data_IF_228313340828
#
_entry.id   IF_228313340828
#
_cell.length_a   1.000
_cell.length_b   1.000
_cell.length_c   1.000
_cell.angle_alpha   90.00
_cell.angle_beta   90.00
_cell.angle_gamma   90.00
#
_symmetry.space_group_name_H-M   'P 1'
#
loop_
_entity.id
_entity.type
_entity.pdbx_description
1 polymer ?
#
# COMPACT_ATOMS: atom_id res chain seq x y z
N UNK A 1 -42.08 -4.63 -8.86
CA UNK A 1 -41.27 -3.65 -8.12
C UNK A 1 -40.25 -4.83 -7.47
N UNK A 2 -39.77 -6.25 -7.75
CA UNK A 2 -39.47 -6.92 -6.83
C UNK A 2 -38.10 -7.39 -7.59
N UNK A 3 -38.26 -7.62 -8.85
CA UNK A 3 -37.39 -7.31 -9.77
C UNK A 3 -36.45 -6.64 -10.29
N UNK A 4 -36.58 -5.82 -9.78
CA UNK A 4 -35.55 -4.18 -10.19
C UNK A 4 -34.41 -4.46 -8.71
N UNK A 5 -34.62 -4.66 -7.94
CA UNK A 5 -34.45 -4.35 -6.18
C UNK A 5 -33.30 -6.10 -6.40
N UNK A 6 -33.77 -7.12 -7.00
CA UNK A 6 -32.95 -7.98 -7.46
C UNK A 6 -32.09 -7.80 -8.05
N UNK A 7 -31.98 -7.23 -8.96
CA UNK A 7 -31.26 -6.62 -10.04
C UNK A 7 -29.80 -5.63 -9.70
N UNK A 8 -30.24 -5.11 -8.52
CA UNK A 8 -29.68 -3.94 -7.89
C UNK A 8 -28.49 -4.48 -6.66
N UNK A 9 -29.39 -5.76 -6.40
CA UNK A 9 -28.93 -6.52 -5.21
C UNK A 9 -27.63 -7.79 -6.03
N UNK A 10 -28.05 -8.17 -6.85
CA UNK A 10 -27.21 -8.65 -7.84
C UNK A 10 -25.60 -7.85 -8.09
N UNK A 11 -25.88 -6.65 -8.81
CA UNK A 11 -24.90 -5.95 -9.08
C UNK A 11 -24.17 -5.64 -7.94
N UNK A 12 -25.10 -5.10 -6.96
CA UNK A 12 -23.84 -5.03 -5.25
C UNK A 12 -23.53 -6.31 -5.22
N UNK A 13 -23.76 -7.24 -5.12
CA UNK A 13 -23.08 -8.74 -4.64
C UNK A 13 -21.94 -9.14 -5.82
N UNK A 14 -22.22 -8.46 -6.92
CA UNK A 14 -21.02 -8.19 -7.94
C UNK A 14 -20.07 -7.96 -8.01
N UNK A 15 -20.01 -6.43 -6.61
CA UNK A 15 -18.59 -5.76 -6.57
C UNK A 15 -18.28 -6.51 -5.48
N UNK A 16 -18.55 -6.95 -4.02
CA UNK A 16 -18.38 -7.73 -3.02
C UNK A 16 -17.48 -9.00 -3.50
N UNK A 17 -16.85 -9.19 -4.60
CA UNK A 17 -16.19 -10.59 -4.56
C UNK A 17 -14.74 -9.90 -5.41
N UNK A 18 -14.86 -9.35 -5.82
CA UNK A 18 -13.35 -8.73 -6.95
C UNK A 18 -12.28 -8.23 -5.83
N UNK A 19 -11.45 -8.89 -4.98
CA UNK A 19 -10.46 -8.72 -4.58
C UNK A 19 -9.12 -8.84 -5.53
N UNK A 20 -9.24 -7.97 -6.18
CA UNK A 20 -8.71 -7.72 -7.60
C UNK A 20 -7.12 -8.64 -7.53
N UNK A 21 -6.58 -8.37 -6.18
CA UNK A 21 -5.18 -9.31 -6.59
C UNK A 21 -5.32 -9.60 -4.83
N UNK A 22 -4.43 -10.68 -4.41
CA UNK A 22 -4.26 -11.48 -3.76
C UNK A 22 -3.08 -11.83 -3.81
N UNK A 23 -2.29 -10.57 -2.26
CA UNK A 23 -0.69 -10.72 -2.03
C UNK A 23 -0.07 -11.69 -0.96
N UNK A 24 0.69 -12.11 -1.13
CA UNK A 24 1.48 -13.61 -0.02
C UNK A 24 3.07 -12.86 -0.56
N UNK A 25 3.53 -12.75 1.11
CA UNK A 25 4.77 -12.61 1.21
C UNK A 25 5.55 -13.50 2.31
N UNK A 26 5.99 -14.72 1.48
CA UNK A 26 6.79 -15.56 2.47
C UNK A 26 8.35 -15.46 2.60
N UNK A 27 9.03 -15.35 3.30
CA UNK A 27 10.44 -16.31 3.47
C UNK A 27 10.50 -17.19 3.87
N UNK A 28 11.53 -18.23 3.40
CA UNK A 28 11.91 -19.43 3.66
C UNK A 28 13.19 -19.04 4.13
N UNK A 29 13.63 -19.28 5.81
CA UNK A 29 14.96 -19.19 6.31
C UNK A 29 15.59 -19.88 6.35
N UNK A 30 17.00 -20.06 5.80
CA UNK A 30 18.14 -21.50 6.09
C UNK A 30 18.62 -21.08 7.33
N UNK A 31 19.33 -22.74 7.25
CA UNK A 31 19.87 -22.99 8.58
C UNK A 31 21.08 -21.98 9.03
N UNK A 32 21.84 -21.12 8.13
CA UNK A 32 22.90 -20.57 8.33
C UNK A 32 22.56 -19.01 8.58
N UNK A 33 21.08 -18.91 8.63
CA UNK A 33 20.47 -17.08 8.73
C UNK A 33 20.10 -16.32 7.15
N UNK A 34 20.70 -16.59 6.18
CA UNK A 34 20.55 -16.53 5.06
C UNK A 34 18.95 -16.80 4.73
N UNK A 35 17.92 -16.48 3.91
CA UNK A 35 16.20 -16.33 3.82
C UNK A 35 16.68 -15.99 2.23
N UNK A 36 15.43 -16.85 1.85
CA UNK A 36 14.85 -16.55 0.07
C UNK A 36 13.17 -15.22 0.44
N UNK A 37 13.28 -14.78 -0.26
CA UNK A 37 11.76 -14.12 -0.03
C UNK A 37 11.24 -14.29 -1.63
N UNK A 38 9.95 -14.55 -1.33
CA UNK A 38 9.47 -14.56 -2.13
C UNK A 38 7.80 -13.26 -2.36
N UNK A 39 7.39 -12.99 -3.24
CA UNK A 39 6.34 -11.89 -3.51
C UNK A 39 5.60 -12.85 -4.66
N UNK A 40 4.58 -13.25 -4.04
CA UNK A 40 3.32 -13.91 -4.89
C UNK A 40 2.32 -12.89 -5.32
N UNK A 41 1.49 -12.37 -6.36
CA UNK A 41 0.85 -11.74 -6.82
C UNK A 41 -0.34 -12.57 -7.49
N UNK A 42 -1.56 -12.67 -7.42
CA UNK A 42 -2.33 -13.75 -8.46
C UNK A 42 -3.79 -12.53 -7.76
N UNK A 43 -4.70 -12.52 -9.28
CA UNK A 43 -5.12 -11.91 -9.88
C UNK A 43 -5.81 -12.17 -11.27
N UNK A 44 -7.43 -11.51 -11.26
CA UNK A 44 -7.93 -11.75 -12.31
C UNK A 44 -7.70 -10.74 -14.05
N UNK A 45 -6.46 -10.10 -13.62
CA UNK A 45 -6.15 -9.48 -14.77
C UNK A 45 -4.53 -9.04 -15.06
N UNK A 46 -4.00 -8.84 -15.87
CA UNK A 46 -2.73 -8.20 -15.78
C UNK A 46 -1.88 -7.30 -15.04
N UNK A 47 -2.83 -6.75 -13.78
CA UNK A 47 -2.61 -5.60 -13.02
C UNK A 47 -1.70 -6.28 -11.93
N UNK A 48 -1.21 -7.89 -12.08
CA UNK A 48 -0.88 -8.69 -11.01
C UNK A 48 0.53 -7.69 -11.45
N UNK A 49 1.12 -7.84 -12.41
CA UNK A 49 2.42 -7.62 -12.98
C UNK A 49 3.02 -5.75 -12.11
N UNK A 50 2.30 -4.77 -11.82
CA UNK A 50 2.21 -3.82 -11.45
C UNK A 50 2.61 -4.06 -9.93
N UNK A 51 3.92 -3.15 -9.85
CA UNK A 51 4.72 -3.16 -8.48
C UNK A 51 4.39 -1.98 -7.54
N UNK A 52 3.55 -1.79 -7.65
CA UNK A 52 2.42 -1.23 -6.10
C UNK A 52 2.85 -2.03 -5.17
N UNK A 53 3.62 -2.50 -4.37
CA UNK A 53 3.59 -2.99 -3.51
C UNK A 53 4.65 -2.18 -2.64
N UNK A 54 4.06 -2.66 -1.01
CA UNK A 54 5.44 -2.46 -0.19
C UNK A 54 6.28 -2.76 -0.54
N UNK A 55 7.09 -3.58 -1.00
CA UNK A 55 8.62 -3.94 -1.19
C UNK A 55 8.80 -2.63 -2.26
N UNK A 56 10.48 -2.90 -2.43
CA UNK A 56 11.11 -2.34 -3.06
C UNK A 56 11.71 -3.07 -4.09
N UNK A 57 10.86 -3.71 -5.01
CA UNK A 57 10.94 -4.79 -6.18
C UNK A 57 11.41 -4.23 -7.28
N UNK A 58 12.82 -4.33 -7.22
CA UNK A 58 13.82 -3.86 -8.65
C UNK A 58 14.30 -4.95 -9.32
N UNK A 59 14.98 -4.62 -10.32
CA UNK A 59 15.67 -5.62 -11.23
C UNK A 59 16.20 -6.67 -10.90
N UNK A 60 16.47 -6.52 -9.51
CA UNK A 60 17.75 -7.79 -9.08
C UNK A 60 16.85 -8.71 -8.17
N UNK A 61 15.35 -8.53 -8.42
CA UNK A 61 14.44 -9.62 -8.09
C UNK A 61 13.92 -10.31 -9.77
N UNK A 62 14.34 -11.78 -9.21
CA UNK A 62 13.76 -12.95 -10.69
C UNK A 62 12.20 -12.42 -10.47
N UNK A 63 11.78 -12.65 -11.87
CA UNK A 63 10.56 -11.94 -12.17
C UNK A 63 9.62 -13.43 -13.05
N UNK A 64 8.97 -13.94 -12.37
CA UNK A 64 7.99 -14.75 -13.21
C UNK A 64 6.28 -14.60 -13.33
N UNK A 65 5.98 -14.70 -14.70
CA UNK A 65 4.67 -14.67 -14.79
C UNK A 65 3.84 -15.35 -15.39
N UNK A 66 3.00 -15.98 -14.73
CA UNK A 66 2.68 -17.80 -15.12
C UNK A 66 0.39 -17.25 -15.15
N UNK A 67 -0.15 -18.17 -15.85
CA UNK A 67 -1.62 -18.32 -15.81
C UNK A 67 -1.83 -19.59 -14.76
N UNK A 68 -2.27 -19.68 -13.11
CA UNK A 68 -2.60 -20.67 -13.05
C UNK A 68 -3.18 -21.23 -13.96
N UNK A 69 -2.72 -22.57 -13.86
CA UNK A 69 -2.68 -23.94 -14.11
C UNK A 69 -4.21 -24.83 -13.30
N UNK A 70 -4.94 -24.22 -12.46
CA UNK A 70 -6.17 -24.23 -11.88
C UNK A 70 -7.39 -23.41 -12.20
N UNK A 71 -6.70 -22.94 -12.98
CA UNK A 71 -7.85 -21.81 -12.95
C UNK A 71 -7.13 -20.45 -14.15
N UNK A 72 -7.73 -21.09 -15.78
CA UNK A 72 -6.67 -19.88 -16.87
C UNK A 72 -7.20 -18.59 -16.45
N UNK A 73 -8.49 -17.84 -15.98
CA UNK A 73 -8.97 -16.66 -15.97
C UNK A 73 -7.64 -16.30 -14.86
N UNK A 74 -7.18 -16.82 -14.03
CA UNK A 74 -6.19 -16.13 -13.27
C UNK A 74 -4.85 -16.09 -13.54
N UNK A 75 -4.19 -14.96 -13.45
CA UNK A 75 -2.83 -14.74 -13.59
C UNK A 75 -1.76 -14.67 -12.32
N UNK A 76 -0.67 -15.10 -12.21
CA UNK A 76 0.35 -15.08 -11.10
C UNK A 76 1.67 -14.97 -11.64
N UNK A 77 1.66 -13.53 -10.53
CA UNK A 77 2.97 -12.64 -10.63
C UNK A 77 3.97 -13.23 -9.89
N UNK A 78 5.63 -13.88 -9.79
CA UNK A 78 6.22 -14.00 -8.63
C UNK A 78 7.16 -13.39 -8.85
N UNK A 79 8.02 -12.67 -7.42
CA UNK A 79 9.02 -11.98 -7.63
C UNK A 79 10.06 -12.70 -6.76
N UNK A 80 11.06 -13.50 -6.97
CA UNK A 80 12.22 -13.99 -5.57
C UNK A 80 13.40 -13.17 -5.93
N UNK A 81 13.78 -13.77 -4.54
CA UNK A 81 15.23 -12.60 -4.47
C UNK A 81 16.06 -13.53 -2.97
N UNK A 82 17.03 -13.96 -3.20
CA UNK A 82 17.91 -14.25 -1.83
C UNK A 82 18.86 -13.51 -1.09
N UNK A 83 18.70 -13.38 0.00
CA UNK A 83 19.15 -12.63 0.96
C UNK A 83 20.34 -12.98 1.98
N UNK A 84 21.68 -13.06 1.89
CA UNK A 84 22.89 -13.42 2.41
C UNK A 84 22.32 -13.47 4.71
N UNK A 85 21.39 -12.15 5.01
CA UNK A 85 20.67 -11.96 6.18
C UNK A 85 20.14 -11.06 5.80
N UNK A 86 19.59 -10.69 7.24
CA UNK A 86 18.33 -9.65 7.57
C UNK A 86 19.24 -8.07 7.54
N UNK A 87 20.30 -7.46 7.12
CA UNK A 87 21.22 -6.55 7.21
C UNK A 87 20.74 -6.15 5.60
N UNK A 88 21.07 -7.31 4.59
CA UNK A 88 20.59 -6.76 3.32
C UNK A 88 19.63 -6.34 2.80
N UNK A 89 18.29 -7.05 3.21
CA UNK A 89 17.08 -6.89 3.18
C UNK A 89 16.18 -5.47 3.82
N UNK A 90 17.46 -4.78 4.99
CA UNK A 90 16.72 -3.96 6.07
C UNK A 90 17.67 -2.75 5.21
N UNK A 91 18.85 -2.72 4.22
CA UNK A 91 19.61 -1.92 3.91
C UNK A 91 18.62 -1.65 2.01
N UNK A 92 18.54 -2.30 1.49
CA UNK A 92 17.15 -2.15 0.48
C UNK A 92 15.93 -1.55 0.63
N UNK A 93 15.44 -1.41 1.72
CA UNK A 93 14.17 -0.99 2.37
C UNK A 93 14.77 0.19 2.77
N UNK A 94 16.01 0.48 3.53
CA UNK A 94 16.45 1.82 4.52
C UNK A 94 16.90 2.65 2.68
N UNK A 95 17.34 2.08 1.79
CA UNK A 95 17.38 3.16 0.73
C UNK A 95 16.42 2.73 -0.48
N UNK A 96 15.51 2.44 -0.20
CA UNK A 96 14.11 3.03 -0.79
C UNK A 96 14.15 4.79 -0.77
N UNK A 97 13.74 5.19 -2.08
CA UNK A 97 13.15 6.69 -2.35
C UNK A 97 11.97 7.29 -2.45
N UNK A 98 11.27 6.01 -2.88
CA UNK A 98 9.46 5.96 -3.10
C UNK A 98 8.88 6.45 -1.45
N UNK A 99 7.36 6.29 -2.07
CA UNK A 99 6.64 6.48 -0.75
C UNK A 99 7.15 5.20 -0.22
N UNK A 100 6.85 3.82 -0.28
CA UNK A 100 7.94 2.37 0.44
C UNK A 100 8.21 2.67 1.89
N UNK A 101 9.26 4.12 1.86
CA UNK A 101 9.94 4.86 2.71
C UNK A 101 9.55 4.94 3.49
N UNK A 102 8.32 5.36 3.71
CA UNK A 102 7.25 5.51 4.62
C UNK A 102 6.80 4.64 5.88
N UNK A 103 6.92 3.63 5.09
CA UNK A 103 6.22 1.98 5.83
C UNK A 103 7.46 1.18 6.35
N UNK A 104 7.47 2.37 7.89
CA UNK A 104 8.71 1.66 8.88
C UNK A 104 8.70 0.58 9.00
N UNK A 105 9.31 -0.50 8.60
CA UNK A 105 9.58 -1.67 8.93
C UNK A 105 11.21 -2.13 9.04
N UNK A 106 11.02 -3.58 9.93
CA UNK A 106 12.44 -3.72 10.86
C UNK A 106 12.43 -5.41 10.09
N UNK A 107 13.42 -5.79 9.76
CA UNK A 107 13.81 -7.82 9.83
C UNK A 107 14.57 -8.23 10.35
N UNK A 108 14.91 -8.91 11.55
CA UNK A 108 15.78 -9.25 12.34
C UNK A 108 15.48 -10.83 11.87
N UNK A 109 16.82 -11.45 11.82
CA UNK A 109 17.08 -12.98 11.87
C UNK A 109 18.48 -12.97 13.11
N UNK A 110 18.16 -13.80 13.95
CA UNK A 110 19.13 -14.56 15.17
C UNK A 110 19.50 -15.40 14.89
N UNK A 111 20.69 -16.14 15.41
CA UNK A 111 20.74 -17.29 15.28
C UNK A 111 21.40 -17.72 16.85
N UNK A 112 21.20 -18.38 17.66
CA UNK A 112 21.63 -18.98 19.06
C UNK A 112 22.34 -20.23 18.41
N UNK A 113 23.31 -20.75 18.82
CA UNK A 113 24.28 -21.76 19.08
C UNK A 113 24.15 -22.20 20.35
N UNK A 114 23.54 -23.72 20.20
CA UNK A 114 23.75 -24.48 21.34
C UNK A 114 24.44 -25.67 21.34
N UNK A 115 24.90 -26.81 22.07
CA UNK A 115 25.89 -27.49 21.63
C UNK A 115 25.46 -28.59 20.93
N UNK A 116 24.13 -29.01 20.93
CA UNK A 116 22.95 -30.08 20.55
C UNK A 116 22.13 -29.48 19.19
N UNK A 117 21.80 -28.13 19.12
CA UNK A 117 20.59 -27.73 18.54
C UNK A 117 20.73 -26.07 18.63
N UNK A 118 20.56 -25.27 17.50
CA UNK A 118 20.59 -23.83 17.37
C UNK A 118 18.89 -23.81 17.70
N UNK A 119 18.73 -22.40 18.17
CA UNK A 119 17.84 -21.48 17.54
C UNK A 119 17.83 -20.43 16.91
N UNK A 120 16.80 -20.25 15.91
CA UNK A 120 16.64 -19.50 15.45
C UNK A 120 15.13 -18.14 15.55
N UNK A 121 15.64 -17.23 15.75
CA UNK A 121 14.24 -16.03 15.68
C UNK A 121 14.23 -15.42 14.50
N UNK A 122 12.98 -15.70 13.98
CA UNK A 122 12.74 -14.53 13.08
C UNK A 122 11.66 -13.54 13.62
N UNK A 123 11.94 -12.04 12.79
CA UNK A 123 11.23 -11.01 13.44
C UNK A 123 10.95 -10.06 12.33
N UNK A 124 9.80 -9.59 12.14
CA UNK A 124 9.54 -8.47 11.24
C UNK A 124 8.62 -7.86 11.65
N UNK A 125 8.89 -6.67 11.77
CA UNK A 125 8.19 -5.33 12.57
C UNK A 125 7.59 -4.46 11.50
N UNK A 126 6.31 -3.99 11.65
CA UNK A 126 6.06 -2.56 11.03
C UNK A 126 5.59 -2.01 12.12
N UNK A 127 6.38 -0.83 12.32
CA UNK A 127 6.69 0.42 13.17
C UNK A 127 5.26 1.22 13.21
N UNK A 128 4.73 1.59 12.06
CA UNK A 128 3.53 2.55 11.70
C UNK A 128 2.10 1.70 11.37
N UNK A 129 0.86 1.93 12.03
CA UNK A 129 -0.60 1.74 10.92
C UNK A 129 -0.75 2.59 9.98
N UNK A 130 -0.25 3.96 10.20
CA UNK A 130 -0.26 5.01 9.25
C UNK A 130 1.09 5.09 8.39
N UNK A 131 1.25 4.87 7.26
CA UNK A 131 2.09 4.90 6.35
C UNK A 131 2.53 6.52 5.84
N UNK A 132 1.42 7.22 6.00
CA UNK A 132 1.74 8.80 5.82
C UNK A 132 2.34 9.71 7.05
N UNK A 133 3.30 10.28 6.79
CA UNK A 133 3.74 11.14 7.10
C UNK A 133 2.83 12.10 8.43
N UNK A 134 2.05 12.64 7.44
CA UNK A 134 0.91 14.05 7.93
C UNK A 134 0.32 12.89 9.51
N UNK A 135 0.20 14.55 10.49
CA UNK A 135 -0.15 13.99 11.75
C UNK A 135 -1.66 13.92 11.54
N UNK A 136 -2.33 12.54 11.93
CA UNK A 136 -3.88 12.24 12.37
C UNK A 136 -4.03 12.48 13.71
N UNK A 137 -3.39 13.47 14.20
CA UNK A 137 -4.06 13.11 16.05
C UNK A 137 -5.00 14.19 15.48
N UNK A 138 -4.88 15.28 14.98
CA UNK A 138 -6.27 16.43 14.56
C UNK A 138 -7.41 15.91 14.27
N UNK A 139 -7.37 14.50 13.73
CA UNK A 139 -9.08 14.03 12.97
C UNK A 139 -9.03 12.51 13.95
N UNK A 140 -8.24 11.89 14.42
CA UNK A 140 -8.12 10.66 14.67
C UNK A 140 -7.73 10.39 16.02
N UNK A 141 -8.52 9.88 17.65
CA UNK A 141 -7.90 9.47 18.24
C UNK A 141 -7.90 8.07 18.53
N UNK A 142 -7.57 7.68 19.74
CA UNK A 142 -7.43 6.64 20.25
C UNK A 142 -8.63 5.39 19.79
N UNK A 143 -9.21 6.26 19.97
CA UNK A 143 -11.09 5.42 20.07
C UNK A 143 -11.12 5.13 18.46
N UNK A 144 -11.16 5.96 17.65
CA UNK A 144 -11.42 6.14 16.41
C UNK A 144 -10.69 4.88 15.68
N UNK A 145 -9.21 4.42 15.99
CA UNK A 145 -8.26 3.98 15.48
C UNK A 145 -9.28 2.19 15.68
N UNK A 146 -9.59 2.24 17.50
CA UNK A 146 -9.90 1.03 17.77
C UNK A 146 -11.48 0.17 17.05
N UNK A 147 -12.25 1.49 16.52
CA UNK A 147 -13.32 1.24 15.47
C UNK A 147 -12.98 0.50 14.21
N UNK A 148 -12.02 1.82 13.38
CA UNK A 148 -11.07 1.63 12.34
C UNK A 148 -10.57 -0.11 11.99
N UNK A 149 -9.76 -0.10 12.94
CA UNK A 149 -9.32 -1.53 12.97
C UNK A 149 -9.75 -2.87 13.65
N UNK A 150 -11.16 -2.48 13.83
CA UNK A 150 -12.34 -3.46 13.78
C UNK A 150 -11.91 -4.22 15.08
N UNK A 151 -11.05 -3.68 16.03
CA UNK A 151 -10.78 -4.52 17.67
C UNK A 151 -12.06 -4.22 18.17
N UNK A 152 -12.84 -3.26 18.14
CA UNK A 152 -14.17 -2.98 18.45
C UNK A 152 -14.70 -2.89 17.03
N UNK A 153 -16.09 -4.13 17.20
CA UNK A 153 -17.08 -4.62 16.62
C UNK A 153 -18.98 -3.88 16.88
N UNK A 154 -18.93 -3.38 15.32
CA UNK A 154 -20.47 -2.94 15.47
C UNK A 154 -21.25 -3.86 16.04
N UNK A 155 -22.06 -3.91 17.33
CA UNK A 155 -23.32 -4.84 17.91
C UNK A 155 -24.58 -4.15 18.12
N UNK A 156 -24.05 -3.13 18.17
CA UNK A 156 -25.73 -2.44 18.23
C UNK A 156 -25.37 -0.98 17.36
N UNK A 157 -26.97 -0.26 16.87
CA UNK A 157 -26.75 0.85 15.96
C UNK A 157 -26.36 2.13 16.72
N UNK A 158 -26.00 2.13 18.04
CA UNK A 158 -25.17 3.01 18.63
C UNK A 158 -23.57 2.94 18.31
N UNK A 159 -23.37 1.72 17.98
CA UNK A 159 -22.13 1.33 17.55
C UNK A 159 -21.64 1.86 16.24
N UNK A 160 -22.51 1.03 15.29
CA UNK A 160 -22.35 1.51 13.76
C UNK A 160 -22.55 3.21 13.60
N UNK A 161 -23.59 4.21 14.48
CA UNK A 161 -23.25 5.46 14.55
C UNK A 161 -21.52 5.80 14.51
N UNK A 162 -20.55 4.85 16.02
CA UNK A 162 -19.78 5.42 16.33
C UNK A 162 -18.43 5.34 15.23
N UNK A 163 -19.00 4.05 14.52
CA UNK A 163 -17.80 3.81 13.62
C UNK A 163 -18.34 4.57 12.07
N UNK A 164 -19.08 5.18 11.60
CA UNK A 164 -19.34 6.09 10.49
C UNK A 164 -18.81 7.06 10.25
N UNK A 165 -18.82 7.89 12.10
CA UNK A 165 -18.59 9.00 12.66
C UNK A 165 -16.82 8.79 12.87
N UNK A 166 -16.16 7.78 12.95
CA UNK A 166 -14.53 7.21 12.81
C UNK A 166 -13.95 6.99 11.40
N UNK A 167 -15.00 6.57 10.82
CA UNK A 167 -14.57 6.78 9.14
C UNK A 167 -14.75 7.65 8.37
N UNK A 168 -15.69 8.78 8.84
CA UNK A 168 -15.51 10.22 8.09
C UNK A 168 -14.50 10.83 8.83
N UNK A 169 -14.01 10.54 9.91
CA UNK A 169 -13.02 11.09 10.41
C UNK A 169 -11.37 10.74 9.71
N UNK A 170 -11.55 9.69 9.41
CA UNK A 170 -10.25 8.77 8.54
C UNK A 170 -10.11 9.67 7.08
N UNK A 171 -11.77 9.50 6.57
CA UNK A 171 -11.91 10.30 5.22
C UNK A 171 -11.68 11.89 5.06
N UNK A 172 -11.49 12.91 6.28
CA UNK A 172 -11.14 13.94 6.03
C UNK A 172 -9.88 14.02 6.08
N UNK A 173 -9.34 13.12 7.15
CA UNK A 173 -7.94 13.10 7.49
C UNK A 173 -7.52 12.70 6.03
N UNK A 174 -7.50 11.28 5.02
CA UNK A 174 -6.98 10.74 3.76
C UNK A 174 -7.02 11.80 3.08
N UNK A 175 -8.34 12.58 2.58
CA UNK A 175 -8.43 13.86 1.93
C UNK A 175 -7.40 15.01 2.14
N UNK A 176 -7.70 15.66 3.55
CA UNK A 176 -6.24 16.30 3.61
C UNK A 176 -4.82 15.79 3.65
N UNK A 177 -4.03 14.86 3.82
CA UNK A 177 -3.11 14.12 3.27
C UNK A 177 -2.97 14.35 1.84
N UNK A 178 -3.17 13.94 1.20
CA UNK A 178 -3.73 13.46 -0.38
C UNK A 178 -3.67 15.43 -1.26
N UNK A 179 -4.24 16.13 -0.35
CA UNK A 179 -4.14 17.41 -1.03
C UNK A 179 -2.62 18.05 -0.66
N UNK A 180 -2.22 17.93 0.58
CA UNK A 180 -1.03 18.05 0.61
C UNK A 180 0.30 17.74 0.02
N UNK A 181 -0.08 16.55 -0.39
CA UNK A 181 0.92 15.69 -1.40
C UNK A 181 1.08 16.19 -2.87
N UNK A 182 -0.42 16.00 -2.97
CA UNK A 182 -0.59 16.99 -4.46
C UNK A 182 -0.09 18.27 -4.58
N UNK A 183 -0.35 19.10 -3.63
CA UNK A 183 0.83 20.31 -3.58
C UNK A 183 2.23 20.58 -3.65
N UNK A 184 2.50 19.35 -2.73
CA UNK A 184 4.06 18.98 -2.87
C UNK A 184 4.58 18.57 -4.28
N UNK A 185 3.72 17.94 -4.50
CA UNK A 185 4.44 17.42 -6.08
C UNK A 185 4.17 18.31 -6.94
N UNK A 186 3.19 19.02 -7.15
CA UNK A 186 2.90 20.16 -7.93
C UNK A 186 4.05 21.55 -7.89
N UNK A 187 4.60 21.71 -6.65
CA UNK A 187 5.17 22.65 -5.89
C UNK A 187 7.02 22.42 -6.78
N UNK A 188 6.97 20.62 -6.39
CA UNK A 188 8.26 20.29 -6.58
C UNK A 188 8.43 20.65 -8.37
N UNK A 189 7.54 20.01 -9.17
CA UNK A 189 7.74 20.00 -10.50
C UNK A 189 7.31 21.41 -10.82
N UNK A 190 7.00 22.37 -10.88
CA UNK A 190 6.78 23.65 -10.65
C UNK A 190 8.40 24.46 -10.78
N UNK A 191 8.89 23.74 -9.82
CA UNK A 191 10.27 24.07 -9.27
C UNK A 191 11.43 23.57 -10.17
N UNK A 192 11.39 22.32 -10.63
CA UNK A 192 12.15 21.76 -12.07
C UNK A 192 11.87 22.34 -13.63
N UNK A 193 10.98 22.89 -13.50
CA UNK A 193 10.83 23.29 -15.03
C UNK A 193 11.56 25.20 -15.68
N UNK A 194 11.80 25.42 -14.64
CA UNK A 194 12.42 27.03 -14.40
C UNK A 194 11.98 28.23 -15.79
N UNK A 195 10.22 28.03 -15.89
CA UNK A 195 9.60 28.67 -16.45
C UNK A 195 9.42 30.40 -16.29
N UNK A 196 10.16 31.04 -17.01
CA UNK A 196 9.62 32.57 -16.57
C UNK A 196 7.84 32.97 -16.95
N UNK A 197 7.21 31.89 -17.37
CA UNK A 197 5.95 32.12 -17.24
C UNK A 197 5.23 31.63 -16.28
N UNK A 198 5.71 31.06 -15.09
CA UNK A 198 5.40 30.51 -13.84
C UNK A 198 6.20 30.87 -13.03
N UNK A 199 6.71 32.32 -12.75
CA UNK A 199 7.45 33.21 -11.90
C UNK A 199 6.50 33.49 -11.01
N UNK A 200 5.32 33.80 -11.58
CA UNK A 200 4.14 34.21 -10.58
C UNK A 200 3.16 33.45 -10.22
N UNK A 201 3.43 32.22 -10.53
CA UNK A 201 2.29 30.91 -10.20
C UNK A 201 2.30 30.66 -8.74
N UNK A 202 1.01 31.24 -8.05
CA UNK A 202 1.08 31.06 -6.83
C UNK A 202 -0.09 30.07 -6.48
N UNK A 203 0.48 28.77 -6.48
CA UNK A 203 0.24 27.49 -5.87
C UNK A 203 -0.68 27.46 -5.22
N UNK A 204 -0.81 28.22 -4.16
CA UNK A 204 -1.01 28.22 -2.91
C UNK A 204 -2.94 29.12 -3.21
N UNK A 205 -3.38 29.69 -4.09
CA UNK A 205 -4.61 29.78 -4.29
C UNK A 205 -5.54 28.77 -4.77
N UNK A 206 -5.05 27.90 -5.28
CA UNK A 206 -5.52 26.48 -5.79
C UNK A 206 -6.02 25.57 -5.00
N UNK A 207 -5.39 25.68 -3.52
CA UNK A 207 -5.46 24.48 -2.65
C UNK A 207 -6.93 23.94 -2.23
N UNK A 208 -7.66 25.09 -2.21
CA UNK A 208 -9.24 24.70 -1.80
C UNK A 208 -10.25 23.91 -3.17
N UNK A 209 -9.44 24.48 -4.47
CA UNK A 209 -9.85 23.52 -5.18
C UNK A 209 -9.72 22.15 -5.47
N UNK A 210 -8.27 22.34 -5.05
CA UNK A 210 -7.52 20.75 -5.21
C UNK A 210 -8.34 20.31 -4.13
N UNK A 211 -8.83 20.19 -3.03
CA UNK A 211 -9.07 19.85 -2.06
C UNK A 211 -10.85 19.30 -1.80
N UNK A 212 -11.25 20.29 -3.00
CA UNK A 212 -12.87 20.19 -3.04
C UNK A 212 -13.03 18.77 -4.27
N UNK A 213 -11.50 18.19 -4.94
CA UNK A 213 -11.51 17.50 -5.75
C UNK A 213 -11.34 16.20 -5.64
N UNK A 214 -10.39 16.39 -4.96
CA UNK A 214 -9.12 15.28 -4.68
C UNK A 214 -9.65 13.74 -4.29
N UNK A 215 -10.72 13.49 -3.49
CA UNK A 215 -11.68 12.54 -3.52
C UNK A 215 -11.92 11.97 -4.84
N UNK A 216 -12.31 12.57 -5.54
CA UNK A 216 -12.46 12.04 -7.01
C UNK A 216 -11.64 11.70 -8.04
N UNK A 217 -10.22 12.36 -7.89
CA UNK A 217 -8.92 11.86 -8.89
C UNK A 217 -8.31 10.77 -7.90
N UNK A 218 -8.75 10.74 -6.72
CA UNK A 218 -8.32 9.21 -6.20
C UNK A 218 -8.65 8.05 -6.41
N UNK A 219 -9.62 7.94 -7.56
CA UNK A 219 -10.63 6.93 -8.01
C UNK A 219 -9.45 6.93 -9.74
N UNK A 220 -8.90 8.07 -9.97
CA UNK A 220 -8.07 7.31 -11.05
C UNK A 220 -6.70 7.95 -11.25
N UNK A 221 -6.15 8.88 -11.90
CA UNK A 221 -4.47 9.45 -11.58
C UNK A 221 -4.56 10.71 -10.91
N UNK A 222 -3.88 11.32 -10.36
CA UNK A 222 -3.84 12.36 -9.85
C UNK A 222 -3.25 13.34 -10.70
N UNK A 223 -2.73 13.29 -11.96
CA UNK A 223 -2.35 13.81 -13.39
C UNK A 223 -3.41 14.61 -13.54
N UNK A 224 -4.72 14.46 -13.66
CA UNK A 224 -5.87 15.51 -13.77
C UNK A 224 -5.53 16.60 -12.97
N UNK A 225 -5.30 16.95 -11.97
CA UNK A 225 -4.90 18.07 -11.48
C UNK A 225 -3.86 18.88 -11.90
N UNK A 226 -2.65 18.28 -13.16
CA UNK A 226 -2.22 19.78 -13.73
C UNK A 226 -3.69 20.25 -14.75
N UNK A 227 -4.22 19.39 -15.23
CA UNK A 227 -5.46 19.72 -16.49
C UNK A 227 -6.23 21.01 -15.24
N UNK A 228 -6.57 20.09 -14.56
CA UNK A 228 -7.83 21.22 -13.59
C UNK A 228 -6.62 22.42 -13.52
N UNK A 229 -5.40 22.57 -13.32
CA UNK A 229 -4.63 23.77 -12.86
C UNK A 229 -4.82 24.72 -14.14
N UNK A 230 -4.35 24.06 -14.88
CA UNK A 230 -4.09 24.82 -16.43
C UNK A 230 -5.83 25.42 -16.59
N UNK A 231 -7.03 25.24 -16.05
CA UNK A 231 -8.02 25.71 -16.41
C UNK A 231 -8.14 26.76 -15.30
N UNK A 232 -7.87 26.34 -14.32
CA UNK A 232 -8.26 27.49 -13.11
C UNK A 232 -6.96 28.66 -13.40
N UNK A 233 -6.05 28.81 -13.43
CA UNK A 233 -5.25 29.96 -13.56
C UNK A 233 -5.28 30.27 -15.00
N UNK A 234 -6.26 29.80 -15.97
CA UNK A 234 -5.51 30.19 -17.24
C UNK A 234 -4.37 30.23 -17.94
N UNK A 235 -3.40 29.65 -17.55
CA UNK A 235 -1.94 29.71 -17.25
C UNK A 235 -1.61 27.80 -18.39
N UNK A 236 -1.45 28.61 -19.73
CA UNK A 236 -1.08 26.84 -20.31
C UNK A 236 0.19 26.31 -20.37
N UNK A 237 1.41 27.06 -19.70
CA UNK A 237 2.80 26.74 -19.43
C UNK A 237 2.35 25.95 -18.08
N UNK A 238 1.64 26.05 -16.91
CA UNK A 238 1.33 24.75 -16.37
C UNK A 238 1.12 23.29 -16.67
N UNK A 239 0.92 23.23 -18.22
CA UNK A 239 0.72 21.80 -19.17
C UNK A 239 2.44 21.65 -19.09
N UNK A 240 3.20 22.26 -19.25
CA UNK A 240 4.30 21.38 -19.22
C UNK A 240 4.96 20.23 -18.28
N UNK A 241 4.40 20.55 -16.86
CA UNK A 241 4.19 19.74 -16.42
C UNK A 241 4.05 18.08 -16.29
N UNK A 242 3.58 18.34 -17.55
CA UNK A 242 3.54 16.65 -17.92
C UNK A 242 4.15 16.32 -18.81
N UNK A 243 5.35 17.26 -18.97
CA UNK A 243 6.52 16.35 -20.13
C UNK A 243 7.45 16.02 -18.83
N UNK A 244 7.07 15.89 -17.89
CA UNK A 244 8.68 15.79 -16.20
C UNK A 244 8.51 14.04 -16.54
N UNK A 245 9.76 13.72 -16.64
CA UNK A 245 9.58 12.19 -16.15
C UNK A 245 11.01 11.96 -15.03
N UNK A 246 10.27 11.38 -14.48
CA UNK A 246 9.02 10.75 -13.85
C UNK A 246 7.85 11.41 -13.93
N UNK A 247 6.71 10.91 -14.34
CA UNK A 247 5.74 11.98 -13.52
C UNK A 247 5.21 12.46 -12.52
N UNK A 248 4.64 13.54 -12.73
CA UNK A 248 5.65 14.46 -11.09
C UNK A 248 4.58 13.57 -9.62
N UNK A 249 3.04 12.83 -10.40
CA UNK A 249 2.30 12.22 -9.07
C UNK A 249 2.58 11.06 -9.31
N UNK A 250 3.17 10.08 -10.17
CA UNK A 250 3.88 8.87 -9.95
C UNK A 250 3.94 7.83 -8.56
N UNK A 251 4.40 8.34 -7.51
CA UNK A 251 5.00 8.29 -5.98
C UNK A 251 3.12 8.08 -5.46
N UNK A 252 2.80 9.57 -5.92
CA UNK A 252 1.71 9.28 -5.26
C UNK A 252 0.16 8.70 -5.55
N UNK A 253 0.39 8.42 -7.01
CA UNK A 253 -0.68 7.54 -7.76
C UNK A 253 -0.46 5.92 -7.04
N UNK A 254 1.22 5.58 -7.40
CA UNK A 254 1.52 4.39 -6.44
C UNK A 254 1.19 4.15 -5.52
N UNK A 255 1.16 4.82 -3.95
CA UNK A 255 0.47 5.04 -3.09
C UNK A 255 -0.49 4.92 -2.64
N UNK A 256 -1.42 5.68 -3.09
CA UNK A 256 -2.87 5.60 -3.11
C UNK A 256 -3.65 4.43 -3.45
N UNK A 257 -2.87 3.90 -4.48
CA UNK A 257 -3.27 2.29 -5.17
C UNK A 257 -3.35 1.51 -4.24
N UNK A 258 -1.76 1.39 -3.44
CA UNK A 258 -1.14 0.59 -2.48
C UNK A 258 -2.21 0.74 -1.23
N UNK A 259 -2.46 1.77 -0.76
CA UNK A 259 -3.40 1.88 0.60
C UNK A 259 -4.93 1.63 0.24
N UNK A 260 -5.20 2.17 -1.39
CA UNK A 260 -6.56 1.61 -1.33
C UNK A 260 -6.72 0.34 -1.49
N UNK A 261 -5.79 -0.74 -2.08
CA UNK A 261 -5.73 -1.99 -1.67
C UNK A 261 -5.35 -2.82 -0.24
N UNK A 262 -4.48 -2.05 0.47
CA UNK A 262 -4.54 -2.69 2.05
C UNK A 262 -5.53 -2.06 2.38
N UNK A 263 -6.23 -0.86 2.48
CA UNK A 263 -7.18 -0.75 3.31
C UNK A 263 -8.70 -1.21 3.09
N UNK A 264 -8.81 -1.37 1.90
CA UNK A 264 -10.18 -1.77 1.11
C UNK A 264 -10.14 -3.14 0.18
N UNK A 265 -9.55 -3.34 -0.06
CA UNK A 265 -9.34 -4.68 -1.23
C UNK A 265 -8.87 -6.22 -1.70
N UNK A 266 -7.81 -6.26 -0.74
CA UNK A 266 -6.90 -7.63 -0.89
C UNK A 266 -6.52 -7.85 0.47
N UNK A 267 -6.78 -8.66 -0.13
CA UNK A 267 -5.98 -10.53 1.35
C UNK A 267 -4.57 -10.06 1.18
N UNK A 268 -3.70 -9.70 2.08
CA UNK A 268 -2.24 -9.25 2.22
C UNK A 268 -2.11 -10.10 3.50
N UNK A 269 -1.11 -11.90 3.06
CA UNK A 269 -1.08 -12.67 3.95
C UNK A 269 0.66 -12.40 3.63
N UNK A 270 1.29 -12.12 5.47
CA UNK A 270 2.69 -13.16 5.46
C UNK A 270 2.81 -14.19 5.88
N UNK A 271 4.12 -15.24 5.35
CA UNK A 271 4.49 -16.07 5.73
C UNK A 271 6.00 -16.51 6.37
N UNK A 272 6.04 -16.93 7.01
CA UNK A 272 7.86 -17.29 7.39
C UNK A 272 7.78 -18.87 7.60
N UNK A 273 8.97 -19.47 7.17
CA UNK A 273 9.58 -20.91 6.49
C UNK A 273 10.27 -20.95 7.63
N UNK A 274 9.88 -21.86 8.94
CA UNK A 274 11.79 -21.98 9.78
C UNK A 274 12.14 -22.99 9.44
N UNK A 275 13.52 -23.15 9.66
CA UNK A 275 13.96 -24.68 9.62
C UNK A 275 13.98 -25.13 10.83
N UNK A 276 13.48 -26.06 10.84
CA UNK A 276 13.22 -27.12 11.44
C UNK A 276 11.97 -27.01 12.70
N UNK A 277 11.98 -27.28 14.17
CA UNK A 277 10.59 -26.95 14.66
C UNK A 277 10.28 -25.88 15.28
N UNK A 278 9.08 -25.20 14.63
CA UNK A 278 8.56 -23.79 15.60
C UNK A 278 7.94 -24.21 17.26
N UNK A 279 9.15 -23.57 18.04
CA UNK A 279 8.87 -23.51 19.23
C UNK A 279 8.27 -22.44 20.10
N UNK A 280 8.07 -21.41 19.40
CA UNK A 280 7.06 -20.30 20.03
C UNK A 280 6.58 -19.43 18.62
N UNK A 281 5.56 -18.77 18.78
CA UNK A 281 5.17 -17.86 17.79
C UNK A 281 3.85 -17.28 18.21
N UNK A 282 3.69 -15.72 17.91
CA UNK A 282 2.66 -15.03 17.81
C UNK A 282 1.63 -15.23 16.80
N UNK A 283 1.89 -16.34 15.45
CA UNK A 283 0.87 -16.28 14.60
C UNK A 283 -0.27 -17.28 15.30
N UNK A 284 -1.61 -17.32 14.50
CA UNK A 284 -2.86 -17.73 14.77
C UNK A 284 -2.60 -19.40 13.90
N UNK A 285 -2.12 -18.96 12.91
CA UNK A 285 -2.36 -20.11 11.36
C UNK A 285 -0.89 -20.91 11.30
N UNK A 286 -0.21 -22.17 12.12
CA UNK A 286 0.61 -22.27 11.53
C UNK A 286 0.61 -23.91 11.20
N UNK A 287 1.15 -24.50 9.89
CA UNK A 287 1.17 -25.48 9.47
C UNK A 287 2.75 -26.24 8.97
N UNK A 288 3.28 -27.10 10.03
CA UNK A 288 4.46 -27.71 10.09
C UNK A 288 5.47 -26.46 10.47
N UNK A 289 6.38 -26.16 9.36
CA UNK A 289 7.48 -25.21 10.36
C UNK A 289 7.38 -23.85 9.47
N UNK A 290 5.97 -23.44 8.83
CA UNK A 290 5.21 -22.50 8.25
C UNK A 290 4.80 -21.71 9.28
N UNK A 291 4.23 -20.34 9.55
CA UNK A 291 3.63 -19.59 10.16
C UNK A 291 3.18 -18.58 9.39
N UNK A 292 2.16 -18.42 9.13
CA UNK A 292 1.18 -16.81 8.70
C UNK A 292 0.73 -15.67 9.47
N UNK A 293 0.64 -14.85 8.51
CA UNK A 293 -0.21 -13.87 9.45
C UNK A 293 -1.49 -13.02 8.21
N UNK A 294 -2.84 -13.17 8.52
CA UNK A 294 -2.98 -12.05 7.54
C UNK A 294 -3.24 -10.64 8.02
N UNK A 295 -2.85 -9.52 7.37
CA UNK A 295 -2.54 -8.84 7.36
C UNK A 295 -3.84 -7.74 6.90
#
# INVERSE_FOLDING_TARGET
MKTKYLIYLLLITGFILSSCREITVKTTINNDGSFTRVVTIRGDSADVIKTNLPYPIDSSWAKEFARDTSDSTVFICTYTRSFKNADALNTEIQNDTSWRRQIKRDIEISKRFMFFYSFITYKQVYKAANPIAEDYHEYLNKEDLLWISEVKTQQTKKDSIRYDSADARLWKYWANALVNYIMEDLKRGLGQLEDPGLNDFDLSMYRDSIAANVMKWSDGKFEVAIDALVIWSGNPEVALLHDIEPPIFQDLDDMNTFLGTLIFSEKYTLEAEMPGLITETNSTIMHGNTVSWDL
#
